data_IF_088168344433
#
_entry.id   IF_088168344433
#
_cell.length_a   1.000
_cell.length_b   1.000
_cell.length_c   1.000
_cell.angle_alpha   90.00
_cell.angle_beta   90.00
_cell.angle_gamma   90.00
#
_symmetry.space_group_name_H-M   'P 1'
#
loop_
_entity.id
_entity.type
_entity.pdbx_description
1 polymer ?
#
# COMPACT_ATOMS: atom_id res chain seq x y z
N UNK A 1 23.36 22.56 28.35
CA UNK A 1 23.57 21.16 27.87
C UNK A 1 21.66 20.96 27.11
N UNK A 2 21.75 20.67 26.12
CA UNK A 2 20.57 20.86 25.81
C UNK A 2 20.17 19.38 26.04
N UNK A 3 18.58 19.50 26.30
CA UNK A 3 17.98 18.95 26.73
C UNK A 3 17.14 18.06 25.27
N UNK A 4 17.52 16.71 24.75
CA UNK A 4 17.17 16.01 23.88
C UNK A 4 15.87 15.62 23.83
N UNK A 5 15.42 16.36 22.87
CA UNK A 5 13.44 16.37 22.38
C UNK A 5 13.56 14.68 21.94
N UNK A 6 12.80 14.57 22.95
CA UNK A 6 12.29 12.55 22.80
C UNK A 6 10.75 12.52 22.29
N UNK A 7 10.25 13.60 21.47
CA UNK A 7 8.72 13.41 20.95
C UNK A 7 8.64 12.20 19.90
N UNK A 8 9.60 11.69 20.01
CA UNK A 8 9.21 10.17 18.61
C UNK A 8 9.15 8.70 18.93
N UNK A 9 9.63 8.32 20.22
CA UNK A 9 9.89 7.27 21.22
C UNK A 9 9.15 6.27 20.42
N UNK A 10 7.68 6.30 20.65
CA UNK A 10 6.95 4.81 20.71
C UNK A 10 5.49 4.62 20.54
N UNK A 11 5.57 4.33 18.82
CA UNK A 11 4.51 3.94 18.33
C UNK A 11 4.76 2.22 18.49
N UNK A 12 4.40 1.62 19.54
CA UNK A 12 4.62 0.16 20.38
C UNK A 12 4.19 -0.50 19.04
N UNK A 13 5.02 -0.88 18.19
CA UNK A 13 4.97 -2.38 17.05
C UNK A 13 5.13 -2.83 18.41
N UNK A 14 5.43 -3.93 18.93
CA UNK A 14 5.50 -4.88 20.00
C UNK A 14 3.83 -4.68 20.81
N UNK A 15 3.29 -5.42 20.77
CA UNK A 15 1.98 -5.60 21.55
C UNK A 15 2.37 -6.76 22.53
N UNK A 16 3.10 -6.67 23.51
CA UNK A 16 3.41 -7.93 24.70
C UNK A 16 2.20 -8.37 25.18
N UNK A 17 1.62 -9.38 24.78
CA UNK A 17 1.22 -10.93 25.67
C UNK A 17 1.06 -11.97 25.02
N UNK A 18 1.48 -13.15 25.30
CA UNK A 18 1.65 -14.61 25.00
C UNK A 18 -0.06 -15.00 23.91
N UNK A 19 -0.39 -14.58 23.36
CA UNK A 19 -1.64 -14.73 22.62
C UNK A 19 -1.74 -14.20 20.86
N UNK A 20 -0.78 -13.45 20.06
CA UNK A 20 -0.85 -13.33 18.91
C UNK A 20 0.49 -13.08 17.82
N UNK A 21 1.10 -14.72 17.53
CA UNK A 21 2.02 -14.31 16.79
C UNK A 21 0.95 -13.83 15.42
N UNK A 22 -0.19 -13.74 14.89
CA UNK A 22 -0.94 -12.39 13.65
C UNK A 22 -0.16 -11.43 13.75
N UNK A 23 0.09 -10.84 14.39
CA UNK A 23 0.90 -9.44 14.62
C UNK A 23 2.87 -9.58 14.66
N UNK A 24 2.94 -10.51 14.39
CA UNK A 24 4.60 -10.65 14.35
C UNK A 24 5.16 -10.04 12.98
N UNK A 25 5.95 -8.92 13.20
CA UNK A 25 6.93 -8.12 11.59
C UNK A 25 5.71 -7.33 11.27
N UNK A 26 5.99 -6.01 10.87
CA UNK A 26 5.34 -4.76 10.42
C UNK A 26 6.04 -5.46 8.91
N UNK A 27 5.13 -5.18 7.30
CA UNK A 27 5.26 -5.90 6.32
C UNK A 27 5.12 -4.09 5.05
N UNK A 28 4.05 -3.65 5.86
CA UNK A 28 3.86 -2.18 5.05
C UNK A 28 2.91 -1.36 5.72
N UNK A 29 2.57 -0.09 5.51
CA UNK A 29 2.04 0.72 5.80
C UNK A 29 1.88 2.07 4.79
N UNK A 30 0.23 2.45 5.07
CA UNK A 30 -0.46 3.35 3.83
C UNK A 30 -0.72 4.15 5.04
N UNK A 31 -0.55 5.69 5.06
CA UNK A 31 -0.84 7.10 5.41
C UNK A 31 -2.11 7.52 4.25
N UNK A 32 -3.23 7.80 4.87
CA UNK A 32 -4.61 8.09 3.70
C UNK A 32 -5.03 9.37 4.89
N UNK A 33 -4.66 10.47 4.54
CA UNK A 33 -5.39 11.86 5.61
C UNK A 33 -4.97 11.50 6.69
N UNK A 34 -5.93 11.07 7.56
CA UNK A 34 -4.91 11.20 9.06
C UNK A 34 -5.57 9.33 9.61
N UNK A 35 -5.97 8.58 8.52
CA UNK A 35 -5.60 7.06 8.78
C UNK A 35 -4.59 6.63 8.50
N UNK A 36 -4.09 5.85 9.38
CA UNK A 36 -2.81 4.64 9.26
C UNK A 36 -3.17 3.54 9.10
N UNK A 37 -2.62 2.81 7.87
CA UNK A 37 -3.58 1.46 7.54
C UNK A 37 -1.97 0.51 7.70
N UNK A 38 -1.75 -0.47 8.36
CA UNK A 38 -0.96 -1.29 8.41
C UNK A 38 -1.05 -2.84 8.78
N UNK A 39 -0.32 -3.14 7.30
CA UNK A 39 0.10 -4.80 6.80
C UNK A 39 0.82 -5.83 8.31
N UNK A 40 0.67 -6.59 8.50
CA UNK A 40 1.73 -7.51 9.05
C UNK A 40 2.53 -8.31 8.22
N UNK A 41 3.53 -9.37 8.52
CA UNK A 41 4.09 -10.27 7.26
C UNK A 41 3.21 -11.35 7.44
N UNK A 42 1.91 -11.36 8.28
CA UNK A 42 1.14 -12.47 8.06
C UNK A 42 0.29 -11.93 7.16
N UNK A 43 -0.20 -10.51 6.49
CA UNK A 43 -1.02 -10.43 6.29
C UNK A 43 -2.24 -9.74 6.62
N UNK A 44 -1.98 -9.41 7.72
CA UNK A 44 -3.09 -8.85 8.72
C UNK A 44 -3.19 -7.01 8.56
N UNK A 45 -4.60 -6.71 8.55
CA UNK A 45 -4.85 -5.37 7.92
C UNK A 45 -5.47 -4.89 9.49
N UNK A 46 -4.36 -3.76 9.74
CA UNK A 46 -5.23 -3.02 10.94
C UNK A 46 -5.26 -1.43 10.37
N UNK A 47 -6.34 -0.87 10.75
CA UNK A 47 -6.28 0.76 10.48
C UNK A 47 -6.89 1.61 11.75
N UNK A 48 -5.45 2.92 11.81
CA UNK A 48 -5.38 3.47 12.92
C UNK A 48 -6.08 4.88 12.87
N UNK A 49 -6.75 6.04 13.47
CA UNK A 49 -6.86 7.37 12.89
C UNK A 49 -6.09 8.46 14.42
N UNK A 50 -5.48 8.98 13.74
CA UNK A 50 -4.68 9.95 13.94
C UNK A 50 -5.34 10.88 14.02
N UNK A 51 -6.19 11.46 13.92
CA UNK A 51 -6.96 12.71 14.03
C UNK A 51 -6.78 13.17 15.52
N UNK A 52 -6.37 12.35 16.51
CA UNK A 52 -7.06 12.60 18.00
C UNK A 52 -5.71 13.56 18.24
N UNK A 53 -5.83 13.72 19.58
CA UNK A 53 -4.71 14.95 20.18
C UNK A 53 -3.02 14.00 20.00
N UNK A 54 -2.27 15.13 19.71
CA UNK A 54 -0.90 14.65 19.64
C UNK A 54 -0.27 13.50 20.59
N UNK A 55 0.14 12.21 20.42
CA UNK A 55 0.34 10.99 20.98
C UNK A 55 -0.47 9.82 21.09
N UNK A 56 -2.07 10.41 20.68
CA UNK A 56 -3.36 9.47 20.66
C UNK A 56 -3.64 8.58 18.61
N UNK A 57 -3.70 7.40 19.57
CA UNK A 57 -4.74 6.81 18.02
C UNK A 57 -5.72 6.44 18.36
N UNK A 58 -6.48 6.11 17.67
CA UNK A 58 -8.05 5.09 17.47
C UNK A 58 -7.89 3.67 16.84
N UNK A 59 -7.30 2.79 17.46
CA UNK A 59 -7.84 1.47 16.88
C UNK A 59 -9.14 1.76 16.12
N UNK A 60 -9.37 1.85 14.91
CA UNK A 60 -10.58 1.42 14.45
C UNK A 60 -11.06 0.56 13.20
N UNK A 61 -10.04 -0.47 13.20
CA UNK A 61 -9.96 -1.83 12.75
C UNK A 61 -11.46 -2.79 12.85
N UNK A 62 -11.64 -2.61 14.32
CA UNK A 62 -12.70 -3.31 15.06
C UNK A 62 -12.08 -4.20 16.10
N UNK A 63 -12.54 -5.58 16.59
CA UNK A 63 -11.85 -6.32 17.63
C UNK A 63 -11.03 -6.92 16.99
N UNK A 64 -11.01 -7.55 15.94
CA UNK A 64 -10.13 -8.86 15.12
C UNK A 64 -9.41 -7.76 13.96
N UNK A 65 -7.89 -7.96 13.57
CA UNK A 65 -7.32 -7.46 12.36
C UNK A 65 -7.53 -8.68 11.13
N UNK A 66 -8.02 -8.22 10.31
CA UNK A 66 -8.67 -9.00 8.96
C UNK A 66 -7.49 -9.78 8.70
N UNK A 67 -7.61 -11.03 7.65
CA UNK A 67 -6.57 -11.69 7.42
C UNK A 67 -6.51 -11.37 5.69
N UNK A 68 -5.67 -10.59 4.90
CA UNK A 68 -5.94 -10.84 3.28
C UNK A 68 -5.22 -11.78 3.07
N UNK A 69 -5.46 -13.14 2.47
CA UNK A 69 -4.77 -14.40 2.41
C UNK A 69 -5.69 -14.61 0.84
N UNK A 70 -4.63 -14.43 -0.06
CA UNK A 70 -5.09 -14.78 -1.28
C UNK A 70 -4.39 -16.24 -1.58
N UNK A 71 -5.26 -17.02 -3.08
CA UNK A 71 -4.78 -18.40 -2.64
C UNK A 71 -3.99 -19.19 -3.16
N UNK A 72 -2.94 -17.55 -3.22
CA UNK A 72 -1.85 -18.20 -4.52
C UNK A 72 -0.56 -18.29 -3.06
N UNK A 73 0.19 -19.74 -2.87
CA UNK A 73 1.17 -19.42 -1.71
C UNK A 73 2.96 -19.34 -2.21
N UNK A 74 2.77 -18.53 -3.57
CA UNK A 74 4.01 -18.34 -4.19
C UNK A 74 4.92 -16.88 -3.35
N UNK A 75 6.17 -16.87 -3.44
CA UNK A 75 6.83 -15.94 -3.14
C UNK A 75 6.49 -14.72 -4.19
N UNK A 76 5.13 -14.31 -3.53
CA UNK A 76 4.75 -12.81 -4.03
C UNK A 76 5.18 -11.46 -3.58
N UNK A 77 5.56 -10.67 -4.36
CA UNK A 77 5.96 -8.90 -3.66
C UNK A 77 4.28 -8.89 -2.96
N UNK A 78 4.20 -8.07 -1.83
CA UNK A 78 2.75 -8.32 -1.28
C UNK A 78 2.56 -6.84 -0.49
N UNK A 79 2.11 -5.81 -0.95
CA UNK A 79 1.54 -4.98 -0.61
C UNK A 79 -0.01 -4.25 -0.47
N UNK A 80 0.10 -3.38 0.47
CA UNK A 80 -1.86 -2.62 0.53
C UNK A 80 -1.63 -1.75 -0.08
N UNK A 81 -2.52 -1.22 -0.53
CA UNK A 81 -3.42 0.00 -1.35
C UNK A 81 -4.87 0.18 -0.54
N UNK A 82 -4.71 1.53 -0.36
CA UNK A 82 -5.94 1.95 -0.27
C UNK A 82 -6.91 2.95 -1.08
N UNK A 83 -8.20 2.46 -1.26
CA UNK A 83 -9.24 3.18 -2.34
C UNK A 83 -9.45 4.64 -1.66
N UNK A 84 -10.16 5.53 -2.92
CA UNK A 84 -10.49 7.13 -2.27
C UNK A 84 -12.03 6.75 -1.85
N UNK A 85 -12.69 5.21 -1.70
CA UNK A 85 -13.42 4.83 -1.00
C UNK A 85 -13.24 4.63 0.48
N UNK A 86 -11.71 4.45 0.62
CA UNK A 86 -11.56 3.79 2.38
C UNK A 86 -11.46 2.38 1.91
N UNK A 87 -11.82 1.30 0.80
CA UNK A 87 -11.49 0.44 0.92
C UNK A 87 -10.43 0.02 0.63
N UNK A 88 -9.82 -1.17 1.28
CA UNK A 88 -8.51 -1.60 1.71
C UNK A 88 -8.40 -2.63 0.52
N UNK A 89 -6.87 -2.64 -0.60
CA UNK A 89 -6.45 -3.46 -1.42
C UNK A 89 -5.30 -4.23 -0.93
N UNK A 90 -5.11 -5.96 -1.08
CA UNK A 90 -4.40 -6.29 -1.07
C UNK A 90 -3.56 -6.42 -2.63
N UNK A 91 -2.68 -6.12 -3.05
CA UNK A 91 -1.79 -6.07 -3.87
C UNK A 91 -0.15 -7.08 -4.09
N UNK A 92 -0.69 -7.65 -5.19
CA UNK A 92 0.46 -8.65 -5.17
C UNK A 92 1.14 -8.89 -6.60
N UNK A 93 2.64 -8.97 -6.47
CA UNK A 93 3.20 -8.64 -7.99
C UNK A 93 4.37 -9.91 -7.71
N UNK A 94 5.21 -10.10 -9.08
CA UNK A 94 6.84 -11.21 -9.04
C UNK A 94 7.49 -9.60 -8.21
N UNK A 95 8.03 -10.46 -7.65
CA UNK A 95 9.23 -9.68 -6.54
C UNK A 95 10.53 -9.11 -7.24
N UNK A 96 10.22 -9.56 -8.61
CA UNK A 96 11.76 -9.35 -9.62
C UNK A 96 11.70 -8.37 -10.30
N UNK A 97 10.76 -8.33 -11.24
CA UNK A 97 10.55 -7.25 -12.20
C UNK A 97 9.14 -6.79 -12.21
N UNK A 98 7.90 -7.22 -11.30
CA UNK A 98 6.71 -6.32 -11.16
C UNK A 98 5.94 -6.23 -12.74
N UNK A 99 6.15 -7.62 -13.33
CA UNK A 99 5.72 -7.52 -14.70
C UNK A 99 4.31 -7.69 -14.84
N UNK A 100 3.50 -8.17 -13.53
CA UNK A 100 2.22 -8.34 -13.36
C UNK A 100 1.87 -8.05 -12.45
N UNK A 101 0.24 -7.79 -11.93
CA UNK A 101 -0.10 -7.26 -10.54
C UNK A 101 -1.28 -8.21 -10.62
N UNK A 102 -1.85 -8.23 -9.30
CA UNK A 102 -3.29 -8.60 -8.88
C UNK A 102 -3.64 -8.34 -7.54
N UNK A 103 -4.79 -7.71 -7.62
CA UNK A 103 -5.36 -7.08 -6.68
C UNK A 103 -6.50 -7.75 -6.03
N UNK A 104 -6.90 -7.77 -4.63
CA UNK A 104 -7.70 -8.45 -4.18
C UNK A 104 -8.11 -7.27 -2.92
N UNK A 105 -9.42 -7.86 -2.66
CA UNK A 105 -10.58 -7.24 -1.63
C UNK A 105 -10.88 -7.89 -1.12
N UNK A 106 -11.05 -7.70 0.65
CA UNK A 106 -11.44 -8.96 1.71
C UNK A 106 -13.00 -9.36 0.92
N UNK A 107 -13.25 -10.32 1.19
CA UNK A 107 -14.07 -11.24 1.02
C UNK A 107 -15.30 -11.02 1.99
N UNK A 108 -16.47 -10.59 2.26
CA UNK A 108 -16.63 -9.95 3.40
C UNK A 108 -17.90 -11.86 3.85
N UNK A 109 -17.79 -12.63 3.07
CA UNK A 109 -18.81 -14.01 3.03
C UNK A 109 -18.09 -14.75 3.87
N UNK A 110 -16.38 -14.99 4.24
CA UNK A 110 -16.04 -15.85 4.68
C UNK A 110 -16.13 -15.58 6.21
N UNK A 111 -16.78 -16.86 6.55
CA UNK A 111 -17.56 -16.87 7.83
C UNK A 111 -16.70 -17.52 8.90
N UNK A 112 -15.13 -18.08 8.75
CA UNK A 112 -14.06 -18.44 9.36
C UNK A 112 -12.96 -18.03 8.68
N UNK A 113 -12.51 -16.74 8.86
CA UNK A 113 -10.93 -15.85 8.33
C UNK A 113 -9.68 -16.64 9.03
N UNK A 114 -10.16 -17.01 9.79
CA UNK A 114 -8.92 -17.87 10.93
C UNK A 114 -8.28 -19.12 10.23
N UNK A 115 -9.36 -19.90 9.76
CA UNK A 115 -9.03 -20.91 9.43
C UNK A 115 -9.67 -21.41 7.79
N UNK A 116 -9.93 -20.41 6.90
CA UNK A 116 -9.57 -20.23 5.75
C UNK A 116 -8.26 -20.03 4.90
N UNK A 117 -8.58 -20.57 3.91
CA UNK A 117 -7.14 -20.69 3.14
C UNK A 117 -7.07 -19.25 2.41
N UNK A 118 -8.25 -19.11 1.94
CA UNK A 118 -8.13 -17.76 1.57
C UNK A 118 -9.09 -16.47 1.99
N UNK A 119 -8.84 -15.50 1.96
CA UNK A 119 -10.33 -14.91 2.71
C UNK A 119 -10.17 -13.21 1.77
N UNK A 120 -10.03 -13.70 0.65
CA UNK A 120 -10.03 -11.88 -0.27
C UNK A 120 -10.49 -12.43 -1.81
N UNK A 121 -11.17 -11.81 -2.71
CA UNK A 121 -11.57 -11.99 -3.87
C UNK A 121 -10.64 -11.02 -4.72
N UNK A 122 -10.53 -11.62 -5.89
CA UNK A 122 -9.60 -11.00 -7.01
C UNK A 122 -10.82 -9.68 -7.57
N UNK A 123 -10.06 -8.54 -7.77
CA UNK A 123 -10.44 -7.72 -8.73
C UNK A 123 -9.49 -7.13 -9.43
N UNK A 124 -10.20 -7.09 -11.02
CA UNK A 124 -9.79 -6.92 -12.42
C UNK A 124 -10.01 -5.41 -12.42
N UNK A 125 -10.36 -4.11 -11.78
CA UNK A 125 -10.89 -2.93 -12.61
C UNK A 125 -10.14 -2.10 -10.72
N UNK A 126 -9.85 -1.13 -10.71
CA UNK A 126 -10.12 0.03 -9.76
C UNK A 126 -11.44 0.67 -9.96
N UNK A 127 -12.09 0.68 -10.68
CA UNK A 127 -13.48 1.84 -11.12
C UNK A 127 -13.15 2.62 -11.06
N UNK A 128 -11.93 2.97 -12.59
CA UNK A 128 -12.16 4.27 -13.02
C UNK A 128 -11.06 5.09 -12.15
N UNK A 129 -10.17 4.78 -11.21
CA UNK A 129 -9.13 5.34 -10.45
C UNK A 129 -8.00 4.98 -10.87
N UNK A 130 -6.66 5.44 -10.24
CA UNK A 130 -5.26 4.95 -10.43
C UNK A 130 -4.80 4.77 -9.38
N UNK A 131 -3.87 3.61 -9.22
CA UNK A 131 -3.07 2.83 -7.94
C UNK A 131 -1.78 3.89 -7.86
N UNK A 132 -1.37 4.40 -7.11
CA UNK A 132 0.16 5.17 -7.29
C UNK A 132 0.41 3.75 -5.95
N UNK A 133 1.15 3.18 -6.71
CA UNK A 133 1.91 1.94 -5.74
C UNK A 133 2.71 2.12 -4.54
N UNK A 134 3.76 3.04 -5.10
CA UNK A 134 4.76 2.79 -4.00
C UNK A 134 4.42 4.30 -2.95
N UNK A 135 3.06 4.46 -2.93
CA UNK A 135 2.03 5.52 -2.10
C UNK A 135 1.41 4.78 -1.20
N UNK A 136 0.83 3.45 -1.91
CA UNK A 136 -0.53 2.34 -1.45
C UNK A 136 -1.57 3.42 -1.36
N UNK A 137 -2.00 4.22 -2.07
CA UNK A 137 -3.22 4.66 -2.12
C UNK A 137 -3.66 4.78 -3.70
N UNK A 138 -4.75 4.79 -3.96
CA UNK A 138 -5.78 5.53 -5.34
C UNK A 138 -6.04 6.83 -5.26
N UNK A 139 -6.09 7.24 -6.36
CA UNK A 139 -6.33 8.90 -6.92
C UNK A 139 -7.39 8.51 -8.43
N UNK A 140 -8.26 9.25 -8.37
CA UNK A 140 -9.38 9.34 -9.77
C UNK A 140 -8.49 9.35 -10.55
N UNK A 141 -9.21 8.47 -12.23
CA UNK A 141 -8.67 9.39 -13.33
C UNK A 141 -8.69 10.37 -13.68
N UNK A 142 -7.62 11.03 -14.46
CA UNK A 142 -7.70 12.22 -14.37
C UNK A 142 -6.83 12.84 -15.60
N UNK A 143 -7.72 12.53 -17.04
CA UNK A 143 -7.57 12.65 -18.35
C UNK A 143 -6.36 14.21 -18.84
N UNK A 144 -6.68 14.98 -17.87
CA UNK A 144 -5.95 16.64 -17.81
C UNK A 144 -4.66 16.43 -17.50
N UNK A 145 -4.23 15.36 -16.02
CA UNK A 145 -3.17 15.40 -15.73
C UNK A 145 -2.29 13.84 -16.39
N UNK A 146 -2.86 13.33 -17.34
CA UNK A 146 -2.92 12.07 -17.74
C UNK A 146 -2.73 10.34 -17.22
N UNK A 147 -3.62 10.69 -16.02
CA UNK A 147 -3.95 9.76 -14.87
C UNK A 147 -4.93 8.63 -15.67
N UNK A 148 -4.44 7.66 -16.21
CA UNK A 148 -5.32 6.62 -17.06
C UNK A 148 -5.90 5.92 -15.80
N UNK A 149 -6.96 5.45 -15.85
CA UNK A 149 -8.21 4.62 -14.97
C UNK A 149 -6.98 2.95 -15.19
N UNK A 150 -7.83 2.37 -14.10
CA UNK A 150 -7.57 1.01 -14.31
C UNK A 150 -5.73 0.31 -14.24
N UNK A 151 -5.13 1.87 -13.91
CA UNK A 151 -3.83 1.60 -13.97
C UNK A 151 -2.73 1.80 -12.50
N UNK A 152 -1.62 1.10 -12.67
CA UNK A 152 -0.67 1.16 -11.68
C UNK A 152 0.37 1.68 -12.14
N UNK A 153 0.86 2.40 -11.50
CA UNK A 153 2.12 3.76 -11.07
C UNK A 153 2.92 3.18 -10.35
N UNK A 154 4.12 3.10 -10.67
CA UNK A 154 5.22 2.51 -9.28
C UNK A 154 6.36 2.74 -9.86
N UNK A 155 7.40 3.21 -9.53
CA UNK A 155 9.03 3.03 -9.56
C UNK A 155 9.51 1.11 -9.51
N UNK A 156 10.02 1.01 -11.07
CA UNK A 156 10.88 -0.37 -11.30
C UNK A 156 11.89 -0.65 -10.50
N UNK A 157 12.09 0.14 -9.70
CA UNK A 157 13.43 -0.20 -9.00
C UNK A 157 13.12 0.05 -7.62
N UNK A 158 13.31 -1.08 -6.41
CA UNK A 158 12.52 -1.32 -5.30
C UNK A 158 13.28 -0.41 -3.95
N UNK A 159 14.30 0.89 -4.59
CA UNK A 159 14.64 1.84 -3.53
C UNK A 159 15.05 3.38 -4.59
N UNK A 160 14.04 4.19 -5.10
CA UNK A 160 14.47 5.25 -5.30
C UNK A 160 15.33 6.17 -4.23
N UNK A 161 15.35 5.77 -3.33
CA UNK A 161 16.68 6.23 -2.30
C UNK A 161 18.29 5.97 -2.93
N UNK A 162 18.52 5.39 -3.35
CA UNK A 162 19.85 4.57 -3.97
C UNK A 162 20.15 4.72 -5.43
N UNK A 163 19.13 5.25 -6.13
CA UNK A 163 18.91 5.53 -7.62
C UNK A 163 19.68 7.02 -8.33
N UNK A 164 20.21 6.88 -8.62
CA UNK A 164 20.52 8.39 -9.16
C UNK A 164 19.55 8.75 -10.14
N UNK A 165 19.18 10.69 -10.54
CA UNK A 165 17.78 10.90 -10.56
C UNK A 165 17.80 9.95 -12.35
N UNK A 166 19.03 9.90 -12.99
CA UNK A 166 18.67 9.21 -14.52
C UNK A 166 18.51 7.95 -14.53
N UNK A 167 18.52 6.80 -13.08
CA UNK A 167 18.14 6.45 -13.64
C UNK A 167 16.66 5.61 -12.61
N UNK A 168 15.76 6.64 -12.37
CA UNK A 168 14.38 6.54 -11.69
C UNK A 168 13.75 6.18 -12.93
N UNK A 169 12.98 5.30 -12.91
CA UNK A 169 12.02 4.51 -14.10
C UNK A 169 10.41 4.51 -13.27
N UNK A 170 9.62 5.61 -14.03
CA UNK A 170 8.27 5.18 -13.44
C UNK A 170 7.70 4.45 -14.46
N UNK A 171 7.05 3.27 -13.78
CA UNK A 171 6.75 1.97 -15.06
C UNK A 171 4.84 2.67 -14.51
N UNK A 172 4.45 2.25 -15.95
CA UNK A 172 2.33 2.38 -16.22
C UNK A 172 2.20 0.80 -15.96
N UNK A 173 1.15 0.25 -15.23
CA UNK A 173 0.70 -1.17 -15.87
C UNK A 173 -0.56 -1.45 -15.95
N UNK A 174 -1.21 -1.25 -16.78
CA UNK A 174 -2.95 -1.55 -16.87
C UNK A 174 -3.33 -2.81 -16.69
N UNK A 175 -4.71 -2.88 -15.63
CA UNK A 175 -4.96 -4.17 -15.21
C UNK A 175 -6.18 -4.67 -16.28
N UNK A 176 -6.50 -3.67 -17.36
CA UNK A 176 -7.46 -4.31 -18.34
C UNK A 176 -6.82 -5.25 -19.67
N UNK A 177 -5.80 -4.16 -19.94
CA UNK A 177 -4.56 -4.83 -21.28
C UNK A 177 -3.64 -5.39 -20.58
N UNK A 178 -3.17 -5.42 -19.24
CA UNK A 178 -2.49 -6.35 -18.84
C UNK A 178 -1.16 -5.96 -19.65
N UNK A 179 -0.83 -4.51 -20.39
CA UNK A 179 0.23 -3.75 -20.63
C UNK A 179 1.42 -3.07 -19.53
N UNK A 180 2.09 -3.59 -19.81
CA UNK A 180 3.47 -2.52 -18.81
C UNK A 180 4.16 -1.10 -19.85
N UNK A 181 4.48 -0.50 -19.67
CA UNK A 181 4.69 0.68 -20.37
C UNK A 181 5.53 1.62 -19.41
N UNK A 182 6.86 2.61 -20.05
CA UNK A 182 7.36 3.62 -19.37
C UNK A 182 6.41 4.53 -19.35
N UNK A 183 6.61 5.47 -17.98
CA UNK A 183 5.62 6.85 -18.03
C UNK A 183 6.35 7.76 -18.82
N UNK A 184 5.38 8.19 -20.08
CA UNK A 184 6.01 9.04 -20.98
C UNK A 184 6.40 10.47 -20.29
N UNK A 185 7.87 10.33 -20.83
CA UNK A 185 8.12 12.59 -20.67
C UNK A 185 8.64 12.88 -19.29
N UNK A 186 9.36 11.49 -18.58
CA UNK A 186 9.78 11.66 -17.12
C UNK A 186 10.76 12.33 -17.70
N UNK A 187 11.48 12.68 -18.53
CA UNK A 187 13.00 13.88 -18.81
C UNK A 187 12.44 14.71 -18.84
N UNK A 188 11.04 15.06 -19.28
CA UNK A 188 10.77 16.98 -19.12
C UNK A 188 10.48 16.66 -17.50
N UNK A 189 9.77 15.91 -16.83
CA UNK A 189 9.34 15.81 -15.50
C UNK A 189 10.13 16.61 -14.26
N UNK A 190 10.05 17.88 -13.39
CA UNK A 190 10.78 18.15 -12.70
C UNK A 190 10.61 16.73 -11.65
N UNK A 191 12.49 16.18 -10.90
CA UNK A 191 11.78 15.72 -9.61
C UNK A 191 10.74 15.72 -9.13
N UNK A 192 10.86 17.29 -8.61
CA UNK A 192 10.05 18.03 -7.46
C UNK A 192 8.38 17.46 -7.88
N UNK A 193 8.03 17.81 -9.53
CA UNK A 193 6.61 17.20 -9.82
C UNK A 193 6.59 15.54 -9.56
N UNK A 194 7.12 14.99 -9.68
CA UNK A 194 7.42 13.37 -9.56
C UNK A 194 7.27 13.47 -7.70
N UNK A 195 6.87 14.39 -7.16
CA UNK A 195 7.01 13.89 -6.05
C UNK A 195 5.56 13.88 -5.42
N UNK A 196 4.53 13.63 -6.48
CA UNK A 196 3.86 12.80 -5.91
C UNK A 196 4.21 11.32 -5.42
N UNK A 197 5.39 10.60 -5.87
CA UNK A 197 6.25 9.92 -5.05
C UNK A 197 6.73 9.89 -3.92
N UNK A 198 6.67 11.15 -3.28
CA UNK A 198 7.56 11.65 -1.88
C UNK A 198 7.45 12.48 -0.82
N UNK A 199 6.85 11.94 0.11
CA UNK A 199 6.82 12.65 0.95
C UNK A 199 7.14 14.45 0.63
N UNK A 200 6.46 15.34 0.52
CA UNK A 200 6.66 16.61 0.57
C UNK A 200 7.61 17.30 1.81
N UNK A 201 8.45 18.32 1.90
CA UNK A 201 9.16 18.82 3.03
C UNK A 201 8.20 19.67 3.49
#
# INVERSE_FOLDING_TARGET
MSFWDTHYTDIPLVFDDYAFHKFDGLSDMVLRGTRLYVSTSRRFVRAFDLSGPQGFFKDITGQTPFPMLSRHDQRYDSSIAVKTSGEVLLVESDPRSRTWFRLYKKDPDVEDPDHACHTVTEVHSLGGEALLLDLGFTVPANKALGIKPDSIYFTRHFRPCHCSPRDLDICVYNLATKSLVRFPDLDKMNLMDARWFLPGN
#
